data_IF_583347412905
#
_entry.id   IF_583347412905
#
_cell.length_a   1.000
_cell.length_b   1.000
_cell.length_c   1.000
_cell.angle_alpha   90.00
_cell.angle_beta   90.00
_cell.angle_gamma   90.00
#
_symmetry.space_group_name_H-M   'P 1'
#
loop_
_entity.id
_entity.type
_entity.pdbx_description
1 polymer ?
#
# COMPACT_ATOMS: atom_id res chain seq x y z
N UNK A 1 -13.84 -6.11 -4.52
CA UNK A 1 -13.91 -6.86 -2.93
C UNK A 1 -15.00 -7.46 -2.70
N UNK A 2 -14.36 -8.24 -2.46
CA UNK A 2 -15.17 -9.70 -1.54
C UNK A 2 -15.54 -9.67 -0.08
N UNK A 3 -16.48 -9.23 -0.06
CA UNK A 3 -17.05 -9.22 1.48
C UNK A 3 -18.10 -10.42 2.06
N UNK A 4 -17.01 -11.33 3.27
CA UNK A 4 -17.11 -12.18 3.75
C UNK A 4 -18.57 -12.28 3.97
N UNK A 5 -19.55 -13.62 3.39
CA UNK A 5 -21.02 -13.01 4.45
C UNK A 5 -20.93 -13.42 5.82
N UNK A 6 -20.21 -13.74 6.28
CA UNK A 6 -20.21 -14.02 7.95
C UNK A 6 -19.75 -13.05 8.78
N UNK A 7 -18.55 -12.47 8.15
CA UNK A 7 -18.10 -10.61 8.39
C UNK A 7 -19.13 -9.86 8.89
N UNK A 8 -20.02 -9.87 7.86
CA UNK A 8 -21.33 -8.74 7.50
C UNK A 8 -22.30 -9.05 8.55
N UNK A 9 -22.28 -10.09 8.59
CA UNK A 9 -23.79 -10.88 9.53
C UNK A 9 -23.60 -11.00 11.23
N UNK A 10 -21.78 -11.22 11.31
CA UNK A 10 -21.57 -10.60 12.71
C UNK A 10 -21.20 -9.39 12.65
N UNK A 11 -21.16 -8.38 12.17
CA UNK A 11 -21.41 -6.84 11.98
C UNK A 11 -22.62 -6.37 12.29
N UNK A 12 -23.89 -7.02 11.75
CA UNK A 12 -24.92 -6.57 11.79
C UNK A 12 -25.60 -7.22 12.85
N UNK A 13 -25.14 -8.35 13.74
CA UNK A 13 -25.45 -9.01 15.03
C UNK A 13 -24.69 -7.77 16.15
N UNK A 14 -24.05 -7.18 15.79
CA UNK A 14 -23.78 -5.73 16.46
C UNK A 14 -24.50 -4.52 16.53
N UNK A 15 -25.27 -4.75 15.74
CA UNK A 15 -26.65 -3.64 15.59
C UNK A 15 -26.60 -2.87 14.30
N UNK A 16 -25.13 -3.03 13.14
CA UNK A 16 -24.66 -2.30 12.54
C UNK A 16 -26.04 -2.38 11.23
N UNK A 17 -26.37 -1.74 10.05
CA UNK A 17 -27.10 -1.94 8.97
C UNK A 17 -25.76 -2.22 7.94
N UNK A 18 -26.57 -3.08 6.86
CA UNK A 18 -25.33 -3.75 5.91
C UNK A 18 -24.51 -2.78 5.35
N UNK A 19 -24.98 -1.75 5.08
CA UNK A 19 -24.06 -0.67 4.50
C UNK A 19 -22.78 -0.21 5.71
N UNK A 20 -23.45 0.25 7.16
CA UNK A 20 -22.03 0.34 7.89
C UNK A 20 -21.62 -0.73 8.11
N UNK A 21 -22.16 -2.15 8.04
CA UNK A 21 -21.46 -3.21 8.46
C UNK A 21 -19.83 -3.52 6.80
N UNK A 22 -20.66 -3.02 5.96
CA UNK A 22 -19.57 -3.22 4.84
C UNK A 22 -18.38 -2.32 5.04
N UNK A 23 -18.94 -0.75 4.99
CA UNK A 23 -18.03 0.07 5.24
C UNK A 23 -16.94 -0.52 6.71
N UNK A 24 -17.48 -0.63 7.78
CA UNK A 24 -16.95 -0.87 9.04
C UNK A 24 -15.32 -1.97 8.43
N UNK A 25 -15.79 -2.97 7.60
CA UNK A 25 -15.33 -4.20 7.30
C UNK A 25 -13.98 -3.35 6.32
N UNK A 26 -14.50 -2.19 5.58
CA UNK A 26 -13.33 -1.65 4.78
C UNK A 26 -12.40 -1.08 5.18
N UNK A 27 -12.62 -0.42 6.41
CA UNK A 27 -12.09 0.83 7.41
C UNK A 27 -11.18 -0.40 8.30
N UNK A 28 -11.82 -1.53 9.02
CA UNK A 28 -10.93 -2.31 9.70
C UNK A 28 -9.67 -2.89 8.97
N UNK A 29 -10.21 -3.30 7.74
CA UNK A 29 -9.02 -4.10 6.95
C UNK A 29 -8.23 -2.91 6.26
N UNK A 30 -8.61 -1.46 5.94
CA UNK A 30 -7.45 -1.11 5.34
C UNK A 30 -6.66 0.18 5.82
N UNK A 31 -7.87 0.90 6.92
CA UNK A 31 -7.21 2.01 7.89
C UNK A 31 -6.95 2.28 9.17
N UNK A 32 -8.06 1.39 9.69
CA UNK A 32 -8.72 1.93 11.21
C UNK A 32 -8.88 3.34 11.30
N UNK A 33 -8.70 4.22 10.78
CA UNK A 33 -9.24 5.38 10.77
C UNK A 33 -10.06 5.95 9.68
N UNK A 34 -10.96 6.64 9.67
CA UNK A 34 -11.96 7.27 8.64
C UNK A 34 -12.49 8.81 9.05
N UNK A 35 -13.25 9.45 8.16
CA UNK A 35 -14.09 10.85 8.15
C UNK A 35 -15.10 10.48 8.01
N UNK A 36 -16.43 11.18 8.45
CA UNK A 36 -17.80 10.77 7.96
C UNK A 36 -17.64 11.15 6.15
N UNK A 37 -16.83 11.80 5.82
CA UNK A 37 -16.83 12.27 4.03
C UNK A 37 -16.89 11.04 3.41
N UNK A 38 -16.04 10.55 3.66
CA UNK A 38 -15.46 8.73 3.53
C UNK A 38 -16.92 7.72 3.81
N UNK A 39 -17.49 8.03 4.48
CA UNK A 39 -18.37 7.10 5.06
C UNK A 39 -19.65 7.68 4.18
N UNK A 40 -19.84 8.40 3.76
CA UNK A 40 -21.10 9.50 3.02
C UNK A 40 -20.99 9.16 1.49
N UNK A 41 -19.35 8.89 0.99
CA UNK A 41 -19.04 8.93 -0.14
C UNK A 41 -19.10 6.96 -0.62
N UNK A 42 -18.83 6.29 0.62
CA UNK A 42 -19.04 5.26 0.51
C UNK A 42 -20.17 4.55 0.21
N UNK A 43 -21.63 5.14 1.25
CA UNK A 43 -22.81 5.44 0.86
C UNK A 43 -23.51 5.61 0.10
N UNK A 44 -23.00 6.80 -0.90
CA UNK A 44 -23.53 7.56 -2.09
C UNK A 44 -24.56 8.57 -1.52
N UNK A 45 -24.60 8.92 -0.07
CA UNK A 45 -25.49 9.45 0.56
C UNK A 45 -25.09 11.20 0.97
N UNK A 46 -26.23 12.47 0.96
CA UNK A 46 -25.84 12.95 1.35
C UNK A 46 -25.61 13.33 2.85
N UNK A 47 -25.15 14.46 3.40
CA UNK A 47 -24.89 14.88 4.72
C UNK A 47 -26.21 14.70 5.16
N UNK A 48 -26.24 14.20 7.00
CA UNK A 48 -27.60 14.29 7.30
C UNK A 48 -27.59 13.24 8.72
N UNK A 49 -29.36 12.92 8.49
CA UNK A 49 -29.52 11.99 9.75
C UNK A 49 -28.81 10.62 9.87
N UNK A 50 -28.02 10.42 8.99
CA UNK A 50 -27.67 8.73 8.41
C UNK A 50 -26.29 8.77 9.51
N UNK A 51 -25.66 10.10 8.49
CA UNK A 51 -24.30 10.26 9.46
C UNK A 51 -24.19 10.44 11.23
N UNK A 52 -24.93 11.56 11.09
CA UNK A 52 -24.94 11.54 12.85
C UNK A 52 -25.64 10.28 13.50
N UNK A 53 -26.67 9.69 13.03
CA UNK A 53 -27.21 8.23 13.66
C UNK A 53 -25.57 7.31 14.14
N UNK A 54 -25.13 7.34 12.76
CA UNK A 54 -23.97 6.46 12.84
C UNK A 54 -22.92 6.46 13.89
N UNK A 55 -22.35 7.87 13.62
CA UNK A 55 -21.72 8.62 14.62
C UNK A 55 -21.99 7.44 16.18
N UNK A 56 -23.71 8.14 16.85
CA UNK A 56 -23.82 8.06 17.85
C UNK A 56 -23.67 6.73 18.27
N UNK A 57 -24.30 5.79 17.46
CA UNK A 57 -23.90 4.52 17.22
C UNK A 57 -22.45 3.76 17.73
N UNK A 58 -21.84 4.53 17.19
CA UNK A 58 -20.39 3.75 17.48
C UNK A 58 -19.85 4.55 18.63
N UNK A 59 -19.72 5.36 19.20
CA UNK A 59 -20.05 6.18 20.39
C UNK A 59 -20.30 5.43 21.38
N UNK A 60 -21.40 4.95 21.37
CA UNK A 60 -22.92 4.08 22.53
C UNK A 60 -22.33 3.16 22.22
N UNK A 61 -21.61 2.19 21.24
CA UNK A 61 -21.41 1.14 21.30
C UNK A 61 -19.92 0.95 21.88
N UNK A 62 -19.20 2.59 22.04
CA UNK A 62 -17.50 2.30 22.29
C UNK A 62 -16.87 1.58 21.67
N UNK A 63 -17.04 1.61 20.09
CA UNK A 63 -16.68 0.96 18.85
C UNK A 63 -15.15 1.99 18.21
N UNK A 64 -15.69 2.96 18.50
CA UNK A 64 -14.65 4.26 18.26
C UNK A 64 -14.84 5.19 18.77
N UNK A 65 -13.38 6.24 18.79
CA UNK A 65 -13.52 7.51 19.16
C UNK A 65 -13.40 8.75 18.30
N UNK A 66 -13.66 10.01 18.29
CA UNK A 66 -13.33 10.93 17.28
C UNK A 66 -11.80 12.05 17.29
N UNK A 67 -11.45 12.51 17.45
CA UNK A 67 -10.44 13.03 17.41
C UNK A 67 -10.99 14.71 16.18
N UNK A 68 -10.93 16.02 16.78
CA UNK A 68 -10.81 17.34 15.86
C UNK A 68 -9.27 17.38 15.37
N UNK A 69 -9.66 17.39 14.19
CA UNK A 69 -8.43 18.32 13.35
C UNK A 69 -8.97 19.69 12.84
N UNK A 70 -8.08 19.90 11.83
CA UNK A 70 -8.44 21.46 11.43
C UNK A 70 -10.02 21.99 11.03
N UNK A 71 -10.43 22.80 11.06
CA UNK A 71 -12.00 23.57 10.66
C UNK A 71 -12.90 22.36 11.38
N UNK A 72 -12.57 22.17 12.74
CA UNK A 72 -13.32 20.90 13.54
C UNK A 72 -14.16 19.77 12.22
N UNK A 73 -12.88 19.47 11.74
CA UNK A 73 -13.31 18.03 11.08
C UNK A 73 -12.80 17.15 11.73
N UNK A 74 -13.77 16.30 11.97
CA UNK A 74 -13.38 15.05 12.93
C UNK A 74 -13.07 13.57 12.05
N UNK A 75 -11.60 13.17 12.54
CA UNK A 75 -11.54 11.47 12.33
C UNK A 75 -11.58 10.71 12.84
N UNK A 76 -12.46 9.70 12.84
CA UNK A 76 -12.72 8.52 13.81
C UNK A 76 -11.53 7.31 13.59
N UNK A 77 -11.01 6.91 15.38
CA UNK A 77 -10.15 6.02 15.38
C UNK A 77 -11.30 4.49 15.70
N UNK A 78 -11.26 3.88 14.62
CA UNK A 78 -11.66 2.31 14.99
C UNK A 78 -11.16 1.12 15.80
N UNK A 79 -11.10 1.49 17.19
CA UNK A 79 -10.14 0.69 18.21
C UNK A 79 -10.85 -0.15 18.84
N UNK A 80 -12.19 -0.84 19.34
CA UNK A 80 -13.09 -1.67 19.37
C UNK A 80 -12.46 -2.98 19.43
N UNK A 81 -12.04 -3.77 19.73
CA UNK A 81 -11.33 -5.40 19.22
C UNK A 81 -12.60 -6.09 18.78
N UNK A 82 -14.03 -6.03 18.92
CA UNK A 82 -14.89 -6.50 19.12
C UNK A 82 -15.92 -6.45 17.73
N UNK A 83 -15.50 -5.52 16.98
CA UNK A 83 -15.10 -4.87 15.54
C UNK A 83 -14.22 -5.88 14.58
N UNK A 84 -12.84 -6.17 15.23
CA UNK A 84 -12.18 -6.28 14.07
C UNK A 84 -12.32 -8.08 14.65
N UNK A 85 -13.09 -8.41 15.99
CA UNK A 85 -13.40 -9.68 15.81
C UNK A 85 -14.35 -10.45 15.34
N UNK A 86 -15.17 -9.31 15.05
CA UNK A 86 -16.35 -9.83 13.82
C UNK A 86 -15.86 -10.37 12.72
N UNK A 87 -14.73 -9.60 11.83
CA UNK A 87 -14.41 -9.30 10.46
C UNK A 87 -12.75 -10.99 10.42
N UNK A 88 -12.73 -11.70 11.70
CA UNK A 88 -12.39 -12.61 11.72
C UNK A 88 -10.46 -11.92 11.75
N UNK A 89 -10.49 -10.71 12.03
CA UNK A 89 -9.13 -10.19 11.96
C UNK A 89 -8.78 -9.20 13.35
N UNK A 90 -8.79 -9.84 15.02
CA UNK A 90 -8.45 -9.42 15.58
C UNK A 90 -7.63 -8.95 16.08
N UNK A 91 -6.47 -9.41 15.52
CA UNK A 91 -4.92 -8.99 15.13
C UNK A 91 -4.16 -7.93 14.45
N UNK A 92 -5.44 -7.31 14.05
CA UNK A 92 -4.77 -6.21 13.33
C UNK A 92 -4.65 -5.20 14.54
N UNK A 93 -3.13 -4.51 14.08
CA UNK A 93 -3.14 -3.43 14.50
C UNK A 93 -3.29 -2.32 14.19
N UNK A 94 -4.14 -2.13 13.44
CA UNK A 94 -4.97 -0.49 12.43
C UNK A 94 -6.28 0.19 14.05
N UNK A 95 -6.20 -0.99 14.99
CA UNK A 95 -7.03 -0.68 16.12
C UNK A 95 -6.40 0.32 17.50
N UNK A 96 -4.92 0.37 16.88
CA UNK A 96 -4.02 1.04 18.27
C UNK A 96 -4.15 2.45 17.40
N UNK A 97 -3.40 2.75 18.92
CA UNK A 97 -3.24 4.34 18.22
C UNK A 97 -2.27 5.04 17.64
N UNK A 98 -1.97 5.65 16.69
CA UNK A 98 -0.83 5.72 15.59
C UNK A 98 -0.36 7.39 15.56
N UNK A 99 0.82 7.75 15.43
CA UNK A 99 0.83 9.40 14.88
C UNK A 99 0.63 10.07 13.53
N UNK A 100 0.21 11.16 13.43
CA UNK A 100 -0.14 11.39 12.94
C UNK A 100 -0.23 11.56 11.13
N UNK A 101 1.41 11.61 11.00
CA UNK A 101 1.70 11.50 10.03
C UNK A 101 0.92 10.11 8.83
N UNK A 102 0.85 8.73 9.72
CA UNK A 102 0.34 7.70 9.97
C UNK A 102 -1.20 7.80 9.80
N UNK A 103 -2.22 8.34 10.40
CA UNK A 103 -3.17 8.55 10.18
C UNK A 103 -3.56 9.43 8.86
N UNK A 104 -3.04 10.70 8.33
CA UNK A 104 -3.25 10.88 7.21
C UNK A 104 -2.71 9.96 5.96
N UNK A 105 -1.61 8.79 5.96
CA UNK A 105 -1.82 7.66 5.09
C UNK A 105 -2.46 6.97 5.42
N UNK A 106 -3.21 6.41 6.14
CA UNK A 106 -4.16 5.76 6.09
C UNK A 106 -5.65 6.19 5.38
N UNK A 107 -6.19 7.44 5.71
CA UNK A 107 -6.95 8.28 5.28
C UNK A 107 -7.24 8.11 4.07
N UNK A 108 -5.82 8.60 3.20
CA UNK A 108 -5.95 8.89 1.74
C UNK A 108 -5.68 7.37 1.06
N UNK A 109 -5.16 6.02 1.83
CA UNK A 109 -5.46 4.99 1.44
C UNK A 109 -6.84 4.62 1.21
N UNK A 110 -7.10 4.62 2.25
CA UNK A 110 -8.86 4.78 2.70
C UNK A 110 -9.66 5.20 1.41
N UNK A 111 -9.34 6.28 0.94
CA UNK A 111 -10.57 7.10 0.08
C UNK A 111 -9.76 6.65 -1.57
N UNK A 112 -8.59 5.99 -1.71
CA UNK A 112 -8.21 5.09 -2.99
C UNK A 112 -9.17 3.62 -3.01
N UNK A 113 -9.35 3.45 -1.54
CA UNK A 113 -9.93 1.68 -1.46
C UNK A 113 -11.44 1.98 -1.61
N UNK A 114 -12.04 2.86 -1.03
CA UNK A 114 -13.36 3.31 -1.32
C UNK A 114 -14.11 3.60 -2.66
N UNK A 115 -12.98 4.40 -3.50
CA UNK A 115 -13.51 5.06 -4.98
C UNK A 115 -13.12 3.12 -5.83
N UNK A 116 -12.53 2.60 -5.48
CA UNK A 116 -11.77 1.64 -6.29
C UNK A 116 -12.56 -0.09 -5.71
N UNK A 117 -13.92 -0.30 -4.79
CA UNK A 117 -14.20 -1.35 -4.39
C UNK A 117 -14.21 -2.82 -5.25
N UNK A 118 -14.20 -2.60 -6.43
CA UNK A 118 -13.96 -3.47 -7.70
C UNK A 118 -13.21 -4.50 -7.80
N UNK A 119 -12.05 -3.83 -7.23
CA UNK A 119 -10.79 -4.56 -7.20
C UNK A 119 -10.19 -5.76 -5.95
N UNK A 120 -10.36 -7.05 -6.67
CA UNK A 120 -9.94 -8.24 -5.92
C UNK A 120 -8.47 -7.80 -4.81
N UNK A 121 -8.77 -7.45 -3.31
CA UNK A 121 -7.77 -6.93 -2.76
C UNK A 121 -6.77 -8.28 -1.74
N UNK A 122 -5.62 -8.36 -1.93
CA UNK A 122 -4.52 -8.96 -1.04
C UNK A 122 -4.88 -8.49 0.65
N UNK A 123 -5.90 -8.91 1.02
CA UNK A 123 -5.93 -7.50 2.70
C UNK A 123 -5.60 -7.95 3.92
N UNK A 124 -4.98 -9.19 3.75
CA UNK A 124 -4.11 -9.19 4.96
C UNK A 124 -2.44 -9.91 4.40
N UNK A 125 -1.52 -10.05 5.65
CA UNK A 125 -0.45 -10.34 5.23
C UNK A 125 -0.63 -11.88 4.87
N UNK A 126 -0.83 -12.88 5.32
CA UNK A 126 -1.40 -14.18 5.25
C UNK A 126 -2.01 -14.33 3.24
N UNK A 127 -2.90 -13.95 3.48
CA UNK A 127 -3.19 -13.79 1.82
C UNK A 127 -2.54 -13.21 0.82
N UNK A 128 -1.55 -12.11 0.91
CA UNK A 128 0.04 -11.66 0.22
C UNK A 128 0.87 -12.87 0.50
N UNK A 129 1.02 -13.57 1.65
CA UNK A 129 2.10 -14.79 1.29
C UNK A 129 1.89 -16.16 0.73
N UNK A 130 0.21 -16.19 0.96
CA UNK A 130 -0.22 -17.01 -0.27
C UNK A 130 -0.49 -16.95 -1.67
N UNK A 131 -0.28 -15.82 -1.83
CA UNK A 131 -0.24 -15.07 -3.24
C UNK A 131 1.06 -15.56 -4.19
N UNK A 132 1.76 -14.56 -3.19
CA UNK A 132 3.26 -14.79 -3.61
C UNK A 132 4.08 -16.28 -3.67
N UNK A 133 4.54 -17.29 -2.13
CA UNK A 133 4.66 -18.30 -2.52
C UNK A 133 4.28 -19.46 -2.79
N UNK A 134 2.80 -19.35 -2.59
CA UNK A 134 1.97 -20.75 -2.74
C UNK A 134 1.79 -20.10 -4.18
N UNK A 135 1.35 -19.23 -4.60
CA UNK A 135 0.47 -19.40 -6.34
C UNK A 135 1.63 -19.22 -7.09
N UNK A 136 2.40 -17.97 -7.25
CA UNK A 136 3.88 -17.48 -7.53
C UNK A 136 4.77 -18.57 -7.51
N UNK A 137 5.45 -19.04 -6.22
CA UNK A 137 6.03 -20.53 -6.39
C UNK A 137 7.14 -19.18 -5.84
N UNK A 138 7.11 -17.53 -4.79
CA UNK A 138 8.64 -17.15 -5.29
C UNK A 138 9.17 -17.42 -3.68
N UNK A 139 10.21 -17.88 -3.43
CA UNK A 139 11.19 -17.53 -1.83
C UNK A 139 10.52 -16.37 -1.41
N UNK A 140 10.71 -16.77 -0.26
CA UNK A 140 10.18 -15.79 1.05
C UNK A 140 10.66 -14.84 1.50
N UNK A 141 12.31 -15.17 1.02
CA UNK A 141 13.43 -14.10 1.16
C UNK A 141 13.12 -13.20 0.19
N UNK A 142 12.85 -13.37 -0.93
CA UNK A 142 12.56 -12.07 -1.57
C UNK A 142 11.54 -10.91 -1.61
N UNK A 143 10.61 -11.06 -1.04
CA UNK A 143 9.40 -10.49 -0.18
C UNK A 143 10.09 -9.78 1.06
N UNK A 144 9.20 -7.91 1.08
CA UNK A 144 9.69 -7.14 1.87
C UNK A 144 9.77 -7.42 3.37
N UNK A 145 10.44 -7.38 4.01
CA UNK A 145 10.34 -7.94 5.34
C UNK A 145 11.34 -7.29 6.68
N UNK A 146 10.64 -7.12 7.62
CA UNK A 146 11.30 -6.42 8.80
C UNK A 146 11.57 -7.27 9.81
N UNK A 147 12.54 -7.52 10.59
CA UNK A 147 12.97 -7.97 12.05
C UNK A 147 12.19 -7.28 13.00
N UNK A 148 11.82 -7.52 13.97
CA UNK A 148 11.58 -7.34 14.99
C UNK A 148 11.77 -7.66 16.64
N UNK A 149 12.93 -7.73 17.39
CA UNK A 149 12.95 -8.03 18.73
C UNK A 149 12.61 -8.12 19.45
N UNK A 150 11.64 -9.02 20.17
CA UNK A 150 10.80 -9.19 21.04
C UNK A 150 11.73 -8.76 22.27
N UNK A 151 10.31 -8.34 23.10
CA UNK A 151 10.61 -8.20 24.80
C UNK A 151 11.29 -9.30 25.84
N UNK A 152 10.72 -10.27 24.97
CA UNK A 152 11.77 -11.63 25.60
C UNK A 152 12.89 -12.03 24.89
N UNK A 153 14.02 -11.76 25.32
CA UNK A 153 15.57 -12.35 24.62
C UNK A 153 15.27 -13.51 23.92
N UNK A 154 16.03 -13.33 22.82
CA UNK A 154 16.05 -14.42 21.59
C UNK A 154 14.76 -14.51 20.78
N UNK A 155 13.51 -13.86 20.96
CA UNK A 155 12.20 -14.08 20.06
C UNK A 155 12.46 -13.27 19.05
N UNK A 156 13.10 -13.22 17.37
CA UNK A 156 12.65 -12.09 16.82
C UNK A 156 11.62 -12.95 15.98
N UNK A 157 10.74 -11.68 15.41
CA UNK A 157 9.43 -12.12 14.71
C UNK A 157 9.69 -11.44 13.37
N UNK A 158 9.70 -12.22 12.00
CA UNK A 158 9.56 -11.37 11.32
C UNK A 158 8.44 -11.17 10.42
N UNK A 159 8.16 -9.92 9.97
CA UNK A 159 6.94 -9.58 9.65
C UNK A 159 7.00 -9.28 8.01
N UNK A 160 5.85 -9.43 6.91
CA UNK A 160 5.87 -9.08 5.89
C UNK A 160 5.36 -8.27 5.46
N UNK A 161 5.51 -7.46 4.37
CA UNK A 161 4.78 -6.27 3.81
C UNK A 161 4.10 -5.32 4.87
N UNK A 162 5.21 -5.03 5.79
CA UNK A 162 4.82 -4.14 6.90
C UNK A 162 4.16 -2.60 6.77
N UNK A 163 4.39 -1.83 5.76
CA UNK A 163 4.00 -0.87 5.19
C UNK A 163 2.14 -0.92 5.48
N UNK A 164 1.47 -2.00 5.13
CA UNK A 164 0.25 -2.46 4.82
C UNK A 164 -0.73 -1.82 3.93
N UNK A 165 0.50 -1.15 2.70
CA UNK A 165 -0.16 -0.49 1.54
C UNK A 165 -1.63 -1.66 0.86
N UNK A 166 -2.69 -0.81 0.10
CA UNK A 166 -3.10 -1.69 -0.48
C UNK A 166 -2.26 -2.66 -1.41
N UNK A 167 -2.65 -3.96 -1.53
CA UNK A 167 -2.79 -4.51 -2.92
C UNK A 167 -3.64 -5.28 -3.40
N UNK A 168 -3.75 -5.87 -5.01
CA UNK A 168 -4.73 -5.96 -5.73
C UNK A 168 -4.43 -6.36 -6.92
N UNK A 169 -5.79 -7.49 -7.27
CA UNK A 169 -4.89 -8.28 -8.81
C UNK A 169 -5.97 -7.22 -9.72
N UNK A 170 -4.90 -7.59 -10.94
CA UNK A 170 -5.68 -6.68 -11.96
C UNK A 170 -5.63 -8.01 -13.27
N UNK A 171 -6.24 -8.02 -13.85
CA UNK A 171 -6.57 -8.71 -15.39
C UNK A 171 -5.31 -8.40 -16.13
N UNK A 172 -4.27 -9.37 -15.77
CA UNK A 172 -3.06 -9.13 -16.16
C UNK A 172 -2.96 -8.95 -18.08
N UNK A 173 -1.88 -8.95 -18.74
CA UNK A 173 -1.44 -9.44 -20.43
C UNK A 173 -1.14 -10.38 -20.53
N UNK A 174 -1.11 -11.54 -18.92
CA UNK A 174 -0.61 -13.08 -19.11
C UNK A 174 -2.29 -13.69 -18.70
N UNK A 175 -2.09 -15.02 -19.13
CA UNK A 175 -3.08 -15.93 -18.34
C UNK A 175 -3.37 -16.00 -16.89
N UNK A 176 -2.25 -15.53 -15.88
CA UNK A 176 -2.67 -14.92 -14.41
C UNK A 176 -2.71 -13.62 -14.24
N UNK A 177 -3.50 -13.34 -12.90
CA UNK A 177 -3.82 -11.71 -12.64
C UNK A 177 -2.42 -11.34 -12.18
N UNK A 178 -2.78 -9.97 -12.32
CA UNK A 178 -0.92 -9.86 -12.44
C UNK A 178 -1.40 -8.63 -10.97
N UNK A 179 -0.24 -8.31 -10.11
CA UNK A 179 -0.38 -8.01 -8.87
C UNK A 179 0.08 -6.47 -9.00
N UNK A 180 -0.88 -5.85 -8.63
CA UNK A 180 -0.66 -4.44 -8.24
C UNK A 180 -0.71 -3.71 -6.87
N UNK A 181 1.06 -3.33 -6.97
CA UNK A 181 1.67 -2.47 -5.73
C UNK A 181 0.55 -1.04 -5.48
N UNK A 182 0.69 -0.50 -4.36
CA UNK A 182 0.33 0.99 -4.27
C UNK A 182 1.49 1.73 -3.14
N UNK A 183 1.85 2.56 -3.37
CA UNK A 183 2.36 3.71 -2.45
C UNK A 183 1.56 4.55 -2.21
N UNK A 184 1.57 4.70 -0.83
CA UNK A 184 0.54 5.67 -0.17
C UNK A 184 1.21 7.04 0.32
N UNK A 185 1.33 8.24 -0.42
CA UNK A 185 1.90 8.94 0.22
C UNK A 185 0.95 10.29 0.91
N UNK A 186 1.38 10.57 2.13
CA UNK A 186 0.65 11.46 2.88
C UNK A 186 0.43 12.73 2.43
N UNK A 187 1.14 13.29 1.07
CA UNK A 187 1.44 14.26 0.31
C UNK A 187 2.09 15.65 1.05
N UNK A 188 2.94 15.05 2.07
CA UNK A 188 4.06 15.82 2.86
C UNK A 188 5.24 16.62 1.68
N UNK A 189 5.33 16.05 0.80
CA UNK A 189 6.17 16.32 -0.13
C UNK A 189 7.84 16.04 -0.31
N UNK A 190 7.97 14.80 0.53
CA UNK A 190 9.17 13.67 1.05
C UNK A 190 9.08 12.76 0.20
N UNK A 191 10.30 12.30 -0.31
CA UNK A 191 10.39 11.30 -1.28
C UNK A 191 10.82 10.02 -0.48
N UNK A 192 11.54 10.32 0.70
CA UNK A 192 12.11 9.06 1.45
C UNK A 192 11.72 7.71 1.57
N UNK A 193 10.79 8.42 2.38
CA UNK A 193 9.79 7.07 2.65
C UNK A 193 9.43 6.11 1.27
N UNK A 194 9.52 6.61 -0.17
CA UNK A 194 9.31 5.82 -1.58
C UNK A 194 9.99 5.21 -1.63
N UNK A 195 10.96 6.36 -1.77
CA UNK A 195 12.55 5.85 -1.89
C UNK A 195 13.12 4.12 -1.24
N UNK A 196 12.54 4.57 0.23
CA UNK A 196 13.05 2.90 1.21
C UNK A 196 12.05 2.40 0.61
N UNK A 197 10.53 2.39 0.37
CA UNK A 197 9.51 1.72 0.18
C UNK A 197 10.39 0.82 -1.37
N UNK A 198 10.70 1.33 -2.33
CA UNK A 198 11.58 0.93 -3.33
C UNK A 198 12.60 -0.21 -3.47
N UNK A 199 13.09 0.46 -2.48
CA UNK A 199 14.40 -0.67 -1.82
C UNK A 199 14.14 -1.33 -1.11
N UNK A 200 13.19 -1.26 0.00
CA UNK A 200 12.72 -2.67 0.21
C UNK A 200 12.00 -3.80 -0.77
N UNK A 201 11.53 -3.40 -1.54
CA UNK A 201 10.73 -4.35 -3.04
C UNK A 201 11.39 -4.42 -3.73
N UNK A 202 13.07 -4.07 -3.82
CA UNK A 202 13.49 -4.38 -4.97
C UNK A 202 13.91 -5.90 -5.43
N UNK A 203 13.87 -6.59 -4.23
CA UNK A 203 14.38 -7.98 -4.83
C UNK A 203 12.67 -8.89 -5.55
N UNK A 204 11.45 -8.56 -4.54
CA UNK A 204 10.67 -9.29 -5.13
C UNK A 204 10.10 -8.36 -6.31
N UNK A 205 10.07 -7.07 -7.12
CA UNK A 205 10.31 -6.51 -8.19
C UNK A 205 11.01 -7.29 -8.95
N UNK A 206 12.28 -7.64 -9.38
CA UNK A 206 12.95 -8.07 -9.96
C UNK A 206 12.52 -9.91 -10.33
N UNK A 207 11.87 -10.12 -9.23
CA UNK A 207 11.58 -11.73 -9.63
C UNK A 207 10.39 -11.41 -10.41
N UNK A 208 9.40 -10.54 -10.53
CA UNK A 208 8.19 -10.74 -11.07
C UNK A 208 8.22 -10.39 -12.85
N UNK A 209 7.94 -10.74 -13.56
CA UNK A 209 7.78 -10.50 -15.21
C UNK A 209 6.83 -9.22 -15.12
N UNK A 210 6.36 -8.87 -14.77
CA UNK A 210 5.24 -7.57 -14.75
C UNK A 210 5.18 -7.12 -13.22
N UNK A 211 5.60 -5.79 -13.22
CA UNK A 211 5.49 -4.92 -12.14
C UNK A 211 4.58 -3.93 -12.25
N UNK A 212 3.67 -3.99 -11.61
CA UNK A 212 2.86 -2.11 -11.41
C UNK A 212 2.66 -1.76 -10.68
N UNK A 213 3.35 -0.41 -10.61
CA UNK A 213 2.68 -0.16 -9.34
C UNK A 213 1.74 1.69 -9.44
N UNK A 214 0.95 1.50 -8.72
CA UNK A 214 0.17 2.96 -8.34
C UNK A 214 0.30 3.84 -7.41
N UNK A 215 1.06 5.38 -7.70
CA UNK A 215 1.54 6.06 -6.41
C UNK A 215 0.21 7.06 -6.42
N UNK A 216 -0.38 6.68 -5.19
CA UNK A 216 -1.36 7.47 -4.15
C UNK A 216 -0.97 8.86 -3.75
N UNK A 217 -1.50 9.77 -3.82
CA UNK A 217 -1.19 10.79 -3.22
C UNK A 217 -2.48 12.12 -3.54
N UNK A 218 -2.59 12.91 -2.17
CA UNK A 218 -3.11 13.90 -2.31
C UNK A 218 -2.97 14.97 -2.81
N UNK A 219 -1.57 15.25 -3.41
CA UNK A 219 -1.10 16.24 -4.43
C UNK A 219 -0.12 15.55 -5.39
N UNK A 220 -0.78 16.41 -6.35
CA UNK A 220 0.53 15.96 -8.05
C UNK A 220 1.65 15.73 -8.07
N UNK A 221 1.97 17.13 -7.15
CA UNK A 221 3.58 17.95 -7.15
C UNK A 221 4.79 16.67 -6.96
N UNK A 222 4.37 15.47 -7.16
CA UNK A 222 5.55 14.35 -6.77
C UNK A 222 5.58 13.56 -7.87
N UNK A 223 4.14 13.07 -8.24
CA UNK A 223 3.94 12.09 -9.52
C UNK A 223 5.17 12.01 -10.51
N UNK A 224 5.28 13.10 -11.46
CA UNK A 224 6.67 13.03 -12.13
C UNK A 224 8.21 12.54 -11.40
N UNK A 225 8.17 13.11 -10.19
CA UNK A 225 9.10 11.88 -9.86
C UNK A 225 9.71 11.29 -8.87
N UNK A 226 8.51 10.55 -8.87
CA UNK A 226 8.01 9.57 -8.46
C UNK A 226 8.30 8.24 -9.73
N UNK A 227 7.76 8.45 -10.50
CA UNK A 227 7.58 8.07 -11.87
C UNK A 227 9.01 7.83 -12.33
N UNK A 228 9.85 8.74 -12.09
CA UNK A 228 11.43 8.86 -12.83
C UNK A 228 12.27 7.78 -11.88
N UNK A 229 11.72 7.79 -10.59
CA UNK A 229 12.55 7.05 -9.33
C UNK A 229 12.06 5.53 -9.45
N UNK A 230 10.81 5.33 -9.65
CA UNK A 230 10.47 3.89 -9.94
C UNK A 230 11.16 3.00 -10.91
N UNK A 231 10.98 4.04 -12.00
CA UNK A 231 11.54 3.62 -13.71
C UNK A 231 12.53 3.55 -13.64
N UNK A 232 13.69 4.19 -12.88
CA UNK A 232 14.95 3.84 -12.46
C UNK A 232 16.01 2.67 -11.99
N UNK A 233 14.62 2.24 -10.69
CA UNK A 233 14.79 1.38 -10.01
C UNK A 233 14.51 0.41 -10.55
N UNK A 234 13.06 -0.17 -10.29
CA UNK A 234 12.07 -1.42 -10.91
C UNK A 234 12.62 -1.54 -12.24
N UNK A 235 12.78 -0.79 -13.31
CA UNK A 235 13.11 -0.93 -14.36
C UNK A 235 14.66 -1.24 -14.81
N UNK A 236 15.36 -2.45 -13.67
CA UNK A 236 16.85 -2.58 -13.63
C UNK A 236 16.84 -4.10 -13.92
N UNK A 237 17.55 -4.57 -14.82
CA UNK A 237 17.53 -6.15 -15.36
C UNK A 237 17.53 -6.06 -13.86
N UNK A 238 17.64 -8.21 -13.48
CA UNK A 238 18.18 -8.58 -12.59
C UNK A 238 19.64 -8.81 -12.30
N UNK A 239 19.82 -8.46 -10.85
CA UNK A 239 21.23 -8.64 -10.58
C UNK A 239 22.26 -9.60 -11.44
N UNK A 240 21.53 -10.56 -11.86
CA UNK A 240 21.84 -11.82 -12.11
C UNK A 240 21.55 -12.25 -13.98
N UNK A 241 21.86 -11.83 -14.80
CA UNK A 241 21.47 -12.24 -15.40
C UNK A 241 21.01 -13.35 -15.98
N UNK A 242 19.97 -13.99 -16.58
CA UNK A 242 19.48 -15.29 -16.20
C UNK A 242 20.15 -16.06 -17.32
N UNK A 243 21.17 -15.35 -18.46
CA UNK A 243 21.70 -16.02 -19.33
C UNK A 243 22.90 -16.66 -18.58
N UNK A 244 23.61 -15.76 -17.51
CA UNK A 244 24.68 -16.14 -16.64
C UNK A 244 24.47 -17.17 -16.12
N UNK A 245 23.49 -17.57 -15.27
CA UNK A 245 22.96 -18.48 -14.35
C UNK A 245 22.63 -19.72 -15.27
N UNK A 246 21.77 -19.80 -16.72
CA UNK A 246 21.77 -21.20 -17.36
C UNK A 246 23.22 -21.26 -17.52
N UNK A 247 24.05 -20.70 -18.07
CA UNK A 247 25.71 -20.83 -18.47
C UNK A 247 26.52 -21.07 -17.43
N UNK A 248 26.26 -21.34 -16.12
CA UNK A 248 26.59 -21.80 -15.24
C UNK A 248 26.20 -23.03 -14.60
N UNK A 249 25.11 -22.83 -14.87
CA UNK A 249 24.43 -24.48 -15.13
C UNK A 249 24.77 -25.81 -15.83
N UNK A 250 25.16 -25.15 -17.05
CA UNK A 250 25.50 -25.55 -18.31
C UNK A 250 26.96 -26.37 -18.16
N UNK A 251 27.95 -25.34 -17.45
CA UNK A 251 29.08 -25.76 -17.36
C UNK A 251 29.12 -26.44 -15.91
N UNK A 252 28.86 -26.30 -15.14
CA UNK A 252 28.24 -27.82 -13.59
C UNK A 252 28.00 -29.16 -14.66
N UNK A 253 26.63 -29.04 -15.13
CA UNK A 253 25.83 -30.20 -16.12
C UNK A 253 27.07 -30.80 -16.53
N UNK A 254 28.38 -30.04 -17.42
CA UNK A 254 29.29 -30.59 -18.18
C UNK A 254 30.47 -31.34 -17.63
N UNK A 255 30.66 -30.74 -15.89
CA UNK A 255 31.72 -31.21 -15.14
C UNK A 255 31.04 -32.19 -14.88
N UNK A 256 29.64 -32.57 -14.41
CA UNK A 256 28.91 -33.82 -13.68
C UNK A 256 29.45 -34.82 -14.91
N UNK A 257 28.25 -34.54 -15.89
CA UNK A 257 28.72 -35.42 -17.21
C UNK A 257 30.00 -36.26 -17.66
N UNK A 258 30.98 -35.68 -17.31
CA UNK A 258 32.36 -35.69 -18.02
C UNK A 258 32.95 -36.48 -16.35
N UNK A 259 32.04 -36.74 -15.84
CA UNK A 259 32.60 -37.18 -14.26
C UNK A 259 33.41 -36.36 -13.09
N UNK A 260 34.01 -35.18 -13.72
CA UNK A 260 35.10 -34.51 -13.16
C UNK A 260 34.78 -34.29 -11.88
N UNK A 261 34.43 -34.83 -10.51
CA UNK A 261 33.63 -34.49 -9.61
C UNK A 261 34.40 -33.68 -8.70
N UNK A 262 35.67 -33.97 -8.70
CA UNK A 262 36.68 -33.26 -7.81
C UNK A 262 36.89 -31.87 -8.29
N UNK A 263 36.48 -31.24 -9.34
CA UNK A 263 36.15 -29.69 -9.51
C UNK A 263 34.96 -29.22 -9.31
N UNK A 264 34.16 -30.04 -8.79
CA UNK A 264 32.77 -29.31 -8.29
C UNK A 264 32.81 -29.01 -6.42
N UNK A 265 32.61 -28.00 -6.00
CA UNK A 265 32.42 -27.65 -4.88
C UNK A 265 31.41 -27.90 -4.15
N UNK A 266 31.25 -27.96 -2.72
CA UNK A 266 30.12 -28.66 -2.18
C UNK A 266 28.62 -27.34 -2.57
N UNK A 267 28.96 -26.11 -2.38
CA UNK A 267 27.59 -25.12 -3.46
C UNK A 267 27.29 -25.33 -4.17
N UNK A 268 28.27 -25.62 -5.32
CA UNK A 268 28.38 -26.23 -6.53
C UNK A 268 27.40 -27.40 -7.02
N UNK A 269 27.61 -28.31 -6.35
CA UNK A 269 26.53 -29.64 -6.15
C UNK A 269 24.97 -29.45 -5.66
N UNK A 270 24.96 -28.55 -4.32
CA UNK A 270 23.69 -27.76 -4.14
C UNK A 270 23.19 -26.83 -5.17
N UNK A 271 23.83 -25.94 -5.95
CA UNK A 271 23.10 -25.02 -6.60
C UNK A 271 22.74 -26.61 -8.06
N UNK A 272 23.51 -27.46 -8.73
CA UNK A 272 23.17 -28.21 -9.57
C UNK A 272 22.05 -28.48 -9.14
N UNK A 273 22.11 -29.12 -8.15
CA UNK A 273 20.71 -30.06 -7.33
C UNK A 273 19.06 -29.34 -7.46
N UNK A 274 19.98 -28.08 -6.92
CA UNK A 274 18.16 -26.75 -6.95
C UNK A 274 18.15 -26.35 -8.79
N UNK A 275 18.91 -26.24 -9.56
CA UNK A 275 19.21 -25.87 -10.70
C UNK A 275 18.24 -26.51 -11.54
N UNK A 276 18.91 -28.31 -11.72
CA UNK A 276 17.98 -29.13 -12.19
C UNK A 276 16.26 -29.61 -12.14
N UNK A 277 15.73 -28.87 -10.70
CA UNK A 277 14.35 -28.90 -10.65
C UNK A 277 14.06 -27.75 -11.02
N UNK A 278 14.98 -26.80 -11.45
CA UNK A 278 14.39 -25.89 -12.55
C UNK A 278 14.47 -25.68 -13.52
N UNK A 279 15.59 -26.37 -14.05
CA UNK A 279 15.93 -25.69 -15.78
C UNK A 279 15.53 -27.02 -16.42
N UNK A 280 15.72 -28.36 -15.68
CA UNK A 280 15.57 -30.01 -16.67
C UNK A 280 14.28 -29.64 -17.35
N UNK A 281 13.20 -28.94 -17.10
CA UNK A 281 12.21 -29.11 -18.91
C UNK A 281 11.97 -27.67 -18.92
N UNK A 282 13.23 -26.58 -18.71
CA UNK A 282 13.30 -25.34 -19.97
C UNK A 282 13.21 -25.50 -20.88
N UNK A 283 13.44 -24.74 -21.92
CA UNK A 283 13.42 -24.53 -23.37
C UNK A 283 15.50 -24.43 -23.28
N UNK A 284 15.38 -23.73 -22.84
CA UNK A 284 17.06 -23.76 -22.67
C UNK A 284 17.82 -24.97 -22.91
N UNK A 285 17.47 -25.88 -22.44
CA UNK A 285 17.70 -27.04 -21.91
C UNK A 285 18.26 -27.81 -23.55
N UNK A 286 17.25 -27.41 -24.02
CA UNK A 286 17.82 -27.80 -25.73
C UNK A 286 18.43 -27.53 -26.58
N UNK A 287 19.50 -26.52 -26.06
CA UNK A 287 20.93 -25.90 -26.22
C UNK A 287 21.58 -26.35 -25.50
N UNK A 288 21.75 -26.82 -24.80
CA UNK A 288 22.51 -27.44 -23.72
C UNK A 288 23.45 -28.54 -24.39
N UNK A 289 23.07 -29.93 -25.57
CA UNK A 289 23.87 -30.78 -26.40
C UNK A 289 24.75 -29.78 -27.27
N UNK A 290 24.50 -28.70 -27.68
CA UNK A 290 24.75 -28.03 -28.93
C UNK A 290 25.97 -27.19 -28.29
N UNK A 291 26.21 -26.51 -27.25
CA UNK A 291 26.69 -25.60 -26.47
C UNK A 291 27.91 -27.06 -26.01
N UNK A 292 27.80 -27.93 -25.63
CA UNK A 292 28.46 -28.83 -24.67
C UNK A 292 29.41 -29.50 -25.55
N UNK A 293 29.27 -29.85 -26.78
CA UNK A 293 29.88 -30.20 -28.17
C UNK A 293 30.91 -28.96 -29.10
N UNK A 294 30.29 -27.96 -28.49
CA UNK A 294 30.99 -26.34 -29.03
C UNK A 294 30.27 -25.82 -29.94
N UNK A 295 29.51 -26.10 -30.64
CA UNK A 295 28.62 -26.08 -32.00
C UNK A 295 28.06 -24.45 -31.69
N UNK A 296 27.11 -23.89 -30.38
CA UNK A 296 26.76 -22.90 -30.08
C UNK A 296 27.97 -22.29 -29.06
N UNK A 297 28.17 -20.86 -29.29
CA UNK A 297 29.39 -20.07 -28.33
C UNK A 297 28.04 -19.61 -27.41
N UNK A 298 28.95 -18.96 -25.93
CA UNK A 298 28.47 -18.70 -24.95
C UNK A 298 27.63 -17.36 -25.05
N UNK A 299 27.95 -16.24 -26.09
CA UNK A 299 27.39 -15.15 -26.46
C UNK A 299 25.81 -15.69 -27.62
N UNK A 300 25.91 -16.80 -28.04
CA UNK A 300 24.84 -17.25 -28.92
C UNK A 300 23.57 -17.70 -27.92
N UNK A 301 24.17 -18.53 -26.51
CA UNK A 301 23.28 -19.01 -25.66
C UNK A 301 22.50 -17.71 -25.10
N UNK A 302 22.98 -16.45 -24.70
CA UNK A 302 22.81 -15.61 -23.92
C UNK A 302 21.95 -14.97 -25.02
N UNK A 303 22.33 -14.64 -26.21
CA UNK A 303 20.86 -13.70 -27.36
C UNK A 303 20.06 -14.63 -27.03
N UNK A 304 20.08 -15.98 -27.26
CA UNK A 304 18.52 -16.99 -27.48
C UNK A 304 18.26 -17.14 -25.98
N UNK A 305 18.53 -17.29 -25.29
CA UNK A 305 18.04 -16.75 -23.66
C UNK A 305 17.33 -15.53 -23.42
N UNK A 306 17.88 -14.50 -24.07
CA UNK A 306 17.40 -12.73 -23.46
C UNK A 306 16.63 -12.53 -24.93
N UNK A 307 16.19 -13.13 -26.20
CA UNK A 307 15.25 -13.52 -27.45
C UNK A 307 13.93 -13.99 -26.34
N UNK A 308 14.55 -15.51 -25.49
CA UNK A 308 13.28 -16.26 -24.82
C UNK A 308 13.06 -15.55 -23.14
N UNK A 309 13.85 -15.14 -23.07
CA UNK A 309 13.10 -13.80 -21.55
C UNK A 309 12.58 -12.90 -22.21
N UNK A 310 11.55 -13.05 -21.55
CA UNK A 310 10.08 -11.97 -21.94
C UNK A 310 10.37 -11.00 -21.32
N UNK A 311 10.06 -10.16 -22.36
CA UNK A 311 10.27 -8.85 -21.94
C UNK A 311 9.42 -8.54 -20.39
N UNK A 312 10.52 -8.14 -19.55
CA UNK A 312 9.84 -7.66 -18.05
C UNK A 312 9.23 -6.84 -18.34
N UNK A 313 7.86 -6.33 -17.90
CA UNK A 313 7.14 -5.16 -17.94
C UNK A 313 6.72 -4.30 -16.88
N UNK A 314 7.03 -3.10 -16.61
CA UNK A 314 7.09 -2.02 -15.69
C UNK A 314 6.30 -0.84 -16.03
N UNK A 315 5.23 -1.14 -15.25
CA UNK A 315 4.50 -0.08 -15.55
C UNK A 315 4.15 0.69 -14.13
N UNK A 316 3.89 2.59 -14.21
CA UNK A 316 3.68 3.34 -13.31
C UNK A 316 2.65 4.09 -13.77
N UNK A 317 1.72 4.30 -12.56
CA UNK A 317 0.32 4.83 -12.50
C UNK A 317 0.41 5.86 -11.51
N UNK A 318 -0.19 7.12 -11.24
CA UNK A 318 -0.66 8.09 -10.56
C UNK A 318 -1.82 8.51 -10.26
N UNK A 319 -2.06 8.56 -8.94
CA UNK A 319 -3.44 9.02 -8.44
C UNK A 319 -3.97 9.70 -7.47
N UNK A 320 -4.62 10.70 -8.23
CA UNK A 320 -4.91 11.84 -7.17
C UNK A 320 -5.72 11.76 -6.12
N UNK A 321 -5.90 11.90 -5.11
CA UNK A 321 -6.95 11.49 -4.38
C UNK A 321 -7.44 12.95 -3.09
N UNK A 322 -8.08 13.42 -3.25
CA UNK A 322 -8.42 14.94 -3.08
C UNK A 322 -8.88 14.89 -1.51
N UNK A 323 -9.49 14.30 -1.20
CA UNK A 323 -10.60 13.63 -0.21
C UNK A 323 -10.18 14.30 1.29
N UNK A 324 -8.68 14.41 1.64
CA UNK A 324 -8.24 14.68 3.21
C UNK A 324 -7.53 16.00 3.17
N UNK A 325 -6.96 17.07 1.97
CA UNK A 325 -5.90 18.25 1.96
C UNK A 325 -6.70 19.03 2.71
N UNK A 326 -8.28 19.15 3.19
CA UNK A 326 -8.98 20.37 3.87
C UNK A 326 -8.72 19.75 5.10
N UNK A 327 -8.09 18.65 5.83
CA UNK A 327 -8.35 18.07 6.97
C UNK A 327 -6.83 18.72 8.21
N UNK A 328 -6.11 18.50 7.01
CA UNK A 328 -4.43 18.98 7.37
C UNK A 328 -4.05 20.40 6.99
N UNK A 329 -4.82 21.04 6.13
CA UNK A 329 -3.94 22.45 5.81
C UNK A 329 -5.29 22.85 5.98
N UNK A 330 -4.63 24.76 6.16
CA UNK A 330 -5.22 25.51 5.68
C UNK A 330 -5.28 26.01 4.11
N UNK A 331 -6.64 25.87 3.28
CA UNK A 331 -6.51 26.53 2.45
C UNK A 331 -6.05 27.85 1.88
N UNK A 332 -4.78 28.21 1.48
CA UNK A 332 -4.57 29.68 1.06
C UNK A 332 -6.14 30.08 1.14
N UNK A 333 -6.27 31.53 1.37
CA UNK A 333 -6.96 32.71 1.24
C UNK A 333 -6.44 32.76 -0.29
N UNK A 334 -7.96 32.32 -1.43
CA UNK A 334 -7.89 33.15 -2.37
C UNK A 334 -7.89 35.26 -2.29
N UNK A 335 -6.69 35.04 -2.23
CA UNK A 335 -6.61 36.82 -2.54
C UNK A 335 -7.81 36.98 -3.31
N UNK A 336 -8.44 38.26 -2.72
CA UNK A 336 -9.35 38.79 -3.79
C UNK A 336 -8.80 39.21 -5.03
N UNK A 337 -9.30 39.61 -6.02
CA UNK A 337 -8.58 39.85 -7.07
C UNK A 337 -8.79 41.33 -6.94
N UNK A 338 -7.26 42.54 -7.74
CA UNK A 338 -7.95 44.00 -7.01
C UNK A 338 -8.76 44.30 -8.13
N UNK A 339 -10.12 44.57 -7.54
CA UNK A 339 -11.68 45.20 -8.08
C UNK A 339 -10.86 46.58 -8.75
N UNK A 340 -10.82 46.54 -9.92
CA UNK A 340 -10.41 48.19 -10.88
C UNK A 340 -11.19 49.16 -9.95
N UNK A 341 -10.18 50.09 -9.33
CA UNK A 341 -11.00 51.33 -8.99
C UNK A 341 -11.72 52.13 -9.69
N UNK A 342 -12.84 52.15 -8.97
CA UNK A 342 -14.06 52.89 -9.49
C UNK A 342 -14.24 53.75 -8.06
N UNK A 343 -13.95 54.94 -8.53
CA UNK A 343 -13.88 56.39 -7.73
C UNK A 343 -15.46 56.44 -7.06
N UNK A 344 -15.46 56.03 -5.73
CA UNK A 344 -16.66 57.15 -5.32
C UNK A 344 -15.78 57.95 -3.97
N UNK A 345 -16.38 59.14 -4.32
CA UNK A 345 -16.17 60.26 -3.52
C UNK A 345 -16.83 60.24 -2.24
N UNK A 346 -16.11 60.38 -0.46
CA UNK A 346 -16.17 60.58 0.40
C UNK A 346 -18.01 61.23 0.65
N UNK A 347 -18.66 61.30 1.36
CA UNK A 347 -19.30 61.97 1.81
C UNK A 347 -20.26 61.14 3.20
N UNK A 348 -20.41 62.00 4.22
CA UNK A 348 -21.28 61.98 5.23
C UNK A 348 -21.37 61.49 6.77
N UNK A 349 -21.14 61.99 7.70
CA UNK A 349 -21.49 61.33 9.30
C UNK A 349 -22.49 61.39 9.24
N UNK A 350 -22.69 60.06 10.25
CA UNK A 350 -24.38 60.26 11.05
C UNK A 350 -24.57 59.19 11.77
N UNK A 351 -24.48 59.07 13.07
CA UNK A 351 -25.33 58.78 14.37
C UNK A 351 -26.01 57.78 14.16
N UNK A 352 -26.05 56.86 15.06
CA UNK A 352 -26.67 55.89 16.19
C UNK A 352 -25.99 54.44 16.72
N UNK A 353 -25.71 53.97 17.67
CA UNK A 353 -26.23 53.93 19.18
C UNK A 353 -27.51 52.60 18.93
N UNK A 354 -27.22 52.14 19.96
CA UNK A 354 -27.86 50.77 19.70
C UNK A 354 -26.84 49.63 20.67
N UNK A 355 -26.67 49.56 21.76
CA UNK A 355 -26.22 48.11 22.63
C UNK A 355 -26.82 47.11 22.55
N UNK A 356 -26.08 45.99 22.22
CA UNK A 356 -26.36 44.77 23.17
C UNK A 356 -25.29 43.66 23.34
N UNK A 357 -24.92 43.65 24.57
CA UNK A 357 -24.14 42.93 25.47
C UNK A 357 -24.60 41.48 25.69
N UNK A 358 -23.85 40.72 25.79
CA UNK A 358 -24.06 39.46 26.68
C UNK A 358 -23.92 38.33 25.73
N UNK A 359 -22.91 37.09 26.44
CA UNK A 359 -21.86 36.29 27.05
C UNK A 359 -21.29 35.41 26.42
N UNK A 360 -20.33 35.42 26.90
CA UNK A 360 -19.31 33.94 27.46
C UNK A 360 -17.80 34.04 26.98
N UNK A 361 -17.26 35.05 28.48
CA UNK A 361 -16.55 34.64 28.77
C UNK A 361 -15.89 34.01 30.35
N UNK A 362 -16.02 32.83 30.19
CA UNK A 362 -14.36 32.54 31.10
C UNK A 362 -14.27 32.17 32.30
N UNK A 363 -14.17 31.12 32.95
CA UNK A 363 -13.47 30.72 33.91
C UNK A 363 -13.80 29.24 34.44
N UNK A 364 -12.47 28.31 34.93
CA UNK A 364 -11.66 28.40 35.92
C UNK A 364 -10.75 27.51 35.02
N UNK A 365 -9.41 28.16 35.12
CA UNK A 365 -8.14 27.43 35.72
C UNK A 365 -7.69 27.76 36.87
N UNK A 366 -6.95 26.62 38.03
CA UNK A 366 -6.97 26.96 39.48
C UNK A 366 -5.57 26.62 38.68
N UNK A 367 -4.69 27.05 39.57
CA UNK A 367 -2.75 26.81 39.89
C UNK A 367 -2.86 25.90 41.32
N UNK A 368 -1.86 24.90 40.91
CA UNK A 368 -0.71 25.06 42.13
C UNK A 368 -0.78 24.70 43.23
N UNK A 369 0.44 23.77 44.04
CA UNK A 369 1.04 23.25 44.92
C UNK A 369 0.61 21.72 45.79
N UNK A 370 1.51 20.91 45.81
CA UNK A 370 2.97 20.63 45.89
C UNK A 370 3.80 19.54 45.82
#
# INVERSE_FOLDING_TARGET
MNFPESSLANLSSLGYTEDEARFLYVVATHSGYFSMRQFLQFTGTKSGDKSMTFSQKLFAKGHATARSFLRNSLVYHLFSRIVYRAIGRENLRNRRAHSLEHIRTRLVALDFVVTHLQYEYLETEDDKLNYFCQQLDLPKELLPRKRYSGAVHNTTTERYFVDKFPMFLCSGSFTLPVVTFTFVDPGLGILDSFKTHLLAYGSLFEALPEVRLVYISPRPTQFEIARKTFLATAGRPPKKDPSDEILRYFRLQKLWDERKYGKLTTDDREFLHLSDKRYARHRCQRLYPSWRDGIVSDDYVRSEIQDLARPRRVIFESELVDGQVALFEATPKRKPTPSTAGEVKNSQEGTFGGSFGSAFAAAVDKPMEK
#
